data_IF_136866438611
#
_entry.id   IF_136866438611
#
_cell.length_a   1.000
_cell.length_b   1.000
_cell.length_c   1.000
_cell.angle_alpha   90.00
_cell.angle_beta   90.00
_cell.angle_gamma   90.00
#
_symmetry.space_group_name_H-M   'P 1'
#
loop_
_entity.id
_entity.type
_entity.pdbx_description
1 polymer ?
#
# COMPACT_ATOMS: atom_id res chain seq x y z
N UNK A 1 -0.56 10.21 17.44
CA UNK A 1 -1.82 10.15 16.38
C UNK A 1 -1.70 10.15 15.31
N UNK A 2 -2.11 9.10 14.52
CA UNK A 2 -1.57 9.41 12.83
C UNK A 2 -3.02 10.12 12.12
N UNK A 3 -2.84 11.11 11.64
CA UNK A 3 -3.59 11.67 10.94
C UNK A 3 -3.11 11.70 9.34
N UNK A 4 -3.82 10.40 9.12
CA UNK A 4 -4.17 10.26 7.45
C UNK A 4 -5.03 11.30 6.74
N UNK A 5 -5.49 12.06 7.81
CA UNK A 5 -6.96 12.81 7.58
C UNK A 5 -6.51 14.35 7.46
N UNK A 6 -5.46 14.54 6.40
CA UNK A 6 -4.94 16.39 6.58
C UNK A 6 -6.09 17.35 6.42
N UNK A 7 -7.05 17.03 6.25
CA UNK A 7 -8.75 17.81 6.06
C UNK A 7 -9.71 17.42 6.64
N UNK A 8 -10.52 17.87 7.81
CA UNK A 8 -11.40 16.91 8.15
C UNK A 8 -12.66 16.62 7.00
N UNK A 9 -12.86 16.63 6.10
CA UNK A 9 -13.74 16.85 5.02
C UNK A 9 -13.01 15.45 4.12
N UNK A 10 -11.77 15.30 4.21
CA UNK A 10 -10.84 13.66 3.55
C UNK A 10 -10.89 13.12 4.11
N UNK A 11 -11.74 12.11 4.85
CA UNK A 11 -11.52 11.30 5.78
C UNK A 11 -11.91 9.56 5.38
N UNK A 12 -11.97 9.64 3.51
CA UNK A 12 -12.57 8.25 3.11
C UNK A 12 -11.24 7.99 2.60
N UNK A 13 -10.55 6.85 3.36
CA UNK A 13 -9.42 5.93 2.61
C UNK A 13 -9.69 5.11 1.76
N UNK A 14 -8.79 4.73 0.89
CA UNK A 14 -8.92 3.65 -0.07
C UNK A 14 -8.23 2.45 0.58
N UNK A 15 -9.02 1.57 0.91
CA UNK A 15 -8.56 0.23 1.44
C UNK A 15 -8.25 -0.53 0.17
N UNK A 16 -7.60 -1.53 0.67
CA UNK A 16 -6.66 -2.63 -0.35
C UNK A 16 -6.17 -3.84 0.77
N UNK A 17 -6.41 -5.05 0.08
CA UNK A 17 -5.66 -6.00 1.16
C UNK A 17 -4.85 -7.18 0.20
N UNK A 18 -3.73 -7.40 0.49
CA UNK A 18 -3.14 -8.39 -0.45
C UNK A 18 -2.24 -9.33 0.81
N UNK A 19 -1.92 -10.78 0.48
CA UNK A 19 -2.46 -10.85 -0.55
C UNK A 19 -4.01 -11.93 -0.22
N UNK A 20 -4.83 -12.10 -1.41
CA UNK A 20 -5.89 -12.59 -1.51
C UNK A 20 -6.19 -14.18 -2.21
N UNK A 21 -5.66 -14.99 -1.97
CA UNK A 21 -5.89 -16.27 -2.47
C UNK A 21 -6.19 -17.11 -1.61
N UNK A 22 -6.43 -18.23 -2.63
CA UNK A 22 -7.26 -19.33 -2.30
C UNK A 22 -6.74 -20.72 -0.76
N UNK A 23 -7.14 -20.96 -0.03
CA UNK A 23 -6.73 -21.96 0.57
C UNK A 23 -5.69 -23.24 0.27
N UNK A 24 -6.04 -23.12 -1.03
CA UNK A 24 -5.28 -24.55 -1.85
C UNK A 24 -4.16 -23.94 -2.26
N UNK A 25 -4.27 -22.79 -2.79
CA UNK A 25 -2.81 -22.16 -3.23
C UNK A 25 -1.76 -21.66 -2.18
N UNK A 26 -2.43 -21.34 -1.01
CA UNK A 26 -1.47 -20.89 0.14
C UNK A 26 -0.63 -21.77 0.63
N UNK A 27 -0.69 -23.10 0.44
CA UNK A 27 0.27 -24.07 0.82
C UNK A 27 1.62 -24.59 -0.07
N UNK A 28 1.70 -23.75 -1.39
CA UNK A 28 2.06 -24.14 -2.42
C UNK A 28 3.28 -23.07 -2.57
N UNK A 29 2.17 -21.73 -2.36
CA UNK A 29 3.21 -20.41 -3.09
C UNK A 29 3.25 -19.80 -1.79
N UNK A 30 4.41 -18.93 -1.13
CA UNK A 30 5.32 -17.95 -0.63
C UNK A 30 5.42 -16.43 -1.63
N UNK A 31 4.41 -15.86 -0.88
CA UNK A 31 4.91 -14.58 -1.25
C UNK A 31 5.73 -13.48 -0.15
N UNK A 32 6.74 -13.22 -1.17
CA UNK A 32 7.50 -11.97 -0.66
C UNK A 32 6.97 -10.54 -0.67
N UNK A 33 7.74 -9.98 0.95
CA UNK A 33 7.30 -8.57 1.14
C UNK A 33 6.94 -7.63 -0.17
N UNK A 34 7.87 -7.79 -0.94
CA UNK A 34 8.04 -6.76 -2.07
C UNK A 34 6.51 -6.96 -3.19
N UNK A 35 6.51 -8.36 -3.13
CA UNK A 35 5.04 -8.98 -4.15
C UNK A 35 3.59 -8.83 -3.69
N UNK A 36 4.04 -8.88 -2.38
CA UNK A 36 2.35 -8.33 -1.48
C UNK A 36 2.39 -6.95 -0.99
N UNK A 37 3.80 -6.03 -1.04
CA UNK A 37 3.45 -4.33 -1.18
C UNK A 37 2.84 -4.03 -2.53
N UNK A 38 3.85 -4.63 -3.30
CA UNK A 38 3.33 -4.36 -5.38
C UNK A 38 1.33 -4.45 -5.67
N UNK A 39 1.37 -5.73 -4.65
CA UNK A 39 0.07 -6.12 -5.22
C UNK A 39 -0.84 -4.89 -4.56
N UNK A 40 -0.63 -4.76 -3.34
CA UNK A 40 -1.53 -3.50 -2.74
C UNK A 40 -1.71 -2.18 -3.69
N UNK A 41 -0.95 -1.83 -4.84
CA UNK A 41 -1.24 -1.04 -5.03
C UNK A 41 -1.57 -1.27 -6.42
N UNK A 42 -2.29 -2.81 -6.98
CA UNK A 42 -2.71 -3.07 -8.10
C UNK A 42 -4.34 -2.56 -7.69
N UNK A 43 -4.99 -2.15 -8.89
CA UNK A 43 -6.50 -2.03 -9.12
C UNK A 43 -7.04 -3.12 -8.57
N UNK A 44 -6.53 -4.43 -9.18
CA UNK A 44 -7.88 -5.55 -8.68
C UNK A 44 -7.56 -5.98 -7.32
N UNK A 45 -6.95 -5.16 -6.72
CA UNK A 45 -7.06 -5.45 -5.17
C UNK A 45 -7.69 -4.42 -3.98
N UNK A 46 -8.06 -3.56 -4.63
CA UNK A 46 -8.79 -2.10 -3.91
C UNK A 46 -10.42 -3.15 -3.81
N UNK A 47 -10.51 -1.98 -2.42
CA UNK A 47 -11.73 -2.66 -1.91
C UNK A 47 -12.85 -1.57 -2.13
N UNK A 48 -12.88 -0.43 -3.41
CA UNK A 48 -13.33 0.40 -3.43
C UNK A 48 -13.41 0.37 -5.60
N UNK A 49 -14.29 0.70 -5.87
CA UNK A 49 -13.92 0.50 -7.78
C UNK A 49 -13.70 2.10 -7.47
N UNK A 50 -12.68 2.15 -7.87
CA UNK A 50 -11.77 3.25 -8.88
C UNK A 50 -10.54 3.34 -8.97
N UNK A 51 -10.28 4.19 -10.20
CA UNK A 51 -8.76 3.93 -10.63
C UNK A 51 -7.79 5.00 -9.95
N UNK A 52 -6.78 4.36 -9.06
CA UNK A 52 -6.23 5.73 -8.22
C UNK A 52 -5.09 6.60 -9.15
N UNK A 53 -4.84 5.67 -10.56
CA UNK A 53 -3.88 6.70 -11.57
C UNK A 53 -4.33 7.82 -12.12
N UNK A 54 -5.69 7.99 -12.19
CA UNK A 54 -6.63 9.09 -12.67
C UNK A 54 -6.58 10.29 -11.07
N UNK A 55 -5.70 9.92 -10.06
CA UNK A 55 -5.80 10.65 -8.62
C UNK A 55 -4.09 10.64 -8.68
N UNK A 56 -4.35 11.23 -7.33
CA UNK A 56 -2.83 11.30 -6.16
C UNK A 56 -2.69 10.70 -4.90
N UNK A 57 -2.22 9.80 -4.48
CA UNK A 57 -1.97 9.49 -3.37
C UNK A 57 -1.80 10.61 -2.11
N UNK A 58 -2.44 11.44 -1.46
CA UNK A 58 -2.21 11.96 -0.32
C UNK A 58 -1.41 11.50 1.00
N UNK A 59 -1.68 10.36 0.98
CA UNK A 59 -1.37 9.61 2.54
C UNK A 59 -1.46 7.76 2.11
N UNK A 60 -0.29 7.01 2.25
CA UNK A 60 -0.14 5.72 2.65
C UNK A 60 -0.17 5.06 3.82
N UNK A 61 -0.75 4.19 4.93
CA UNK A 61 -0.44 3.50 5.78
C UNK A 61 -0.12 1.93 5.33
N UNK A 62 0.58 1.21 5.26
CA UNK A 62 1.10 0.08 5.31
C UNK A 62 1.00 -0.74 6.46
N UNK A 63 0.02 -1.61 7.02
CA UNK A 63 0.22 -2.73 8.07
C UNK A 63 0.38 -4.05 7.42
N UNK A 64 1.60 -4.51 8.14
CA UNK A 64 2.30 -6.01 7.88
C UNK A 64 2.02 -7.00 8.78
N UNK A 65 1.33 -8.26 8.49
CA UNK A 65 1.24 -9.24 9.03
C UNK A 65 2.35 -10.62 9.31
N UNK A 66 2.65 -11.30 10.06
CA UNK A 66 3.53 -12.46 9.70
C UNK A 66 5.23 -11.93 9.87
N UNK A 67 5.85 -13.46 9.22
CA UNK A 67 7.24 -13.06 9.06
C UNK A 67 7.90 -12.36 8.54
N UNK A 68 7.99 -10.67 9.10
CA UNK A 68 7.95 -9.59 8.11
C UNK A 68 9.17 -9.00 8.24
N UNK A 69 10.65 -9.10 7.79
CA UNK A 69 12.07 -8.36 7.92
C UNK A 69 11.38 -6.90 7.73
N UNK A 70 11.61 -5.72 9.08
CA UNK A 70 11.56 -4.45 8.62
C UNK A 70 12.72 -3.95 7.86
N UNK A 71 14.11 -4.41 6.95
CA UNK A 71 14.74 -4.20 5.78
C UNK A 71 14.25 -4.34 4.75
N UNK A 72 12.94 -5.26 4.20
CA UNK A 72 12.58 -5.70 3.32
C UNK A 72 11.36 -4.86 2.81
N UNK A 73 10.53 -4.78 4.13
CA UNK A 73 9.80 -3.42 3.81
C UNK A 73 10.23 -1.84 3.09
N UNK A 74 11.15 -1.10 3.83
CA UNK A 74 11.89 -0.44 3.45
C UNK A 74 12.51 -0.39 2.03
N UNK A 75 13.05 -1.57 1.35
CA UNK A 75 12.96 -1.84 0.21
C UNK A 75 12.10 -1.41 -1.08
N UNK A 76 11.12 -2.45 -0.26
CA UNK A 76 9.75 -2.76 -1.06
C UNK A 76 8.78 -1.26 -1.41
N UNK A 77 8.91 -0.46 -0.12
CA UNK A 77 8.47 0.92 -0.45
C UNK A 77 9.21 1.71 -0.70
N UNK A 78 10.53 1.40 -1.05
CA UNK A 78 11.26 2.42 -1.87
C UNK A 78 11.56 1.93 -3.52
N UNK A 79 11.15 0.97 -3.82
CA UNK A 79 10.62 0.73 -4.82
C UNK A 79 8.96 1.13 -5.60
N UNK A 80 8.22 1.29 -4.78
CA UNK A 80 6.92 1.50 -4.76
C UNK A 80 7.16 3.03 -5.23
N UNK A 81 7.95 3.78 -4.18
CA UNK A 81 8.27 5.49 -4.59
C UNK A 81 8.48 5.81 -5.78
N UNK A 82 9.30 4.70 -6.57
CA UNK A 82 10.06 5.29 -7.94
C UNK A 82 9.12 4.54 -9.10
N UNK A 83 8.10 4.25 -9.09
CA UNK A 83 7.26 3.80 -9.55
C UNK A 83 6.30 4.81 -10.37
N UNK A 84 6.37 5.05 -11.92
CA UNK A 84 5.65 6.14 -12.52
C UNK A 84 4.04 5.99 -12.44
N UNK A 85 3.56 5.34 -12.45
CA UNK A 85 2.28 4.73 -12.13
C UNK A 85 1.64 5.43 -10.70
N UNK A 86 2.48 5.03 -10.01
CA UNK A 86 1.83 5.58 -8.34
C UNK A 86 2.14 7.25 -7.93
N UNK A 87 1.06 8.13 -8.31
CA UNK A 87 1.95 9.11 -8.17
C UNK A 87 1.52 9.82 -6.50
N UNK A 88 2.42 10.50 -5.96
CA UNK A 88 2.16 10.81 -4.52
C UNK A 88 2.44 12.63 -5.29
N UNK A 89 1.35 12.51 -3.83
CA UNK A 89 1.67 14.81 -3.60
C UNK A 89 2.68 14.96 -3.34
N UNK A 90 3.07 15.80 -3.68
CA UNK A 90 5.14 16.58 -3.61
C UNK A 90 4.83 16.76 -2.23
N UNK A 91 3.99 17.19 -1.51
CA UNK A 91 4.11 17.39 0.41
C UNK A 91 3.67 16.26 0.62
N UNK A 92 3.27 15.30 0.56
CA UNK A 92 3.00 14.11 1.34
C UNK A 92 4.28 12.68 0.97
N UNK A 93 4.81 13.27 -0.22
CA UNK A 93 6.07 12.09 -0.55
C UNK A 93 6.72 11.49 0.68
N UNK A 94 7.29 12.51 1.54
CA UNK A 94 8.53 12.23 2.45
C UNK A 94 7.71 11.89 3.87
N UNK A 95 6.28 12.50 4.33
CA UNK A 95 5.78 12.85 5.78
C UNK A 95 4.12 11.88 5.68
N UNK A 96 4.14 10.94 5.47
CA UNK A 96 2.85 9.96 4.92
C UNK A 96 3.21 8.52 4.90
N UNK A 97 3.79 8.09 5.12
CA UNK A 97 4.38 6.53 5.43
C UNK A 97 4.60 6.18 6.31
N UNK A 98 4.10 5.42 7.18
CA UNK A 98 3.94 5.05 8.07
C UNK A 98 3.80 3.51 8.48
N UNK A 99 4.68 2.96 8.86
CA UNK A 99 4.99 1.47 8.97
C UNK A 99 4.67 1.08 10.31
N UNK A 100 3.72 0.12 9.94
CA UNK A 100 3.21 -0.48 11.77
C UNK A 100 3.35 -2.01 11.73
#
# INVERSE_FOLDING_TARGET
QTNLVPYPRIHFPLATYAPVISAEKAYHEQMTVAEITNACFEPANQMVKCDPRHGKYMACCMLYRGDVVPKDVNAAIAAIKTKRSIQFLPIFRDSAQRFF
#
